data_IF_770866613054
#
_entry.id   IF_770866613054
#
_cell.length_a   1.000
_cell.length_b   1.000
_cell.length_c   1.000
_cell.angle_alpha   90.00
_cell.angle_beta   90.00
_cell.angle_gamma   90.00
#
_symmetry.space_group_name_H-M   'P 1'
#
loop_
_entity.id
_entity.type
_entity.pdbx_description
1 polymer ?
#
# COMPACT_ATOMS: atom_id res chain seq x y z
N UNK A 1 9.20 -14.18 -4.61
CA UNK A 1 9.93 -13.16 -5.41
C UNK A 1 10.58 -12.59 -3.97
N UNK A 2 12.17 -12.16 -4.35
CA UNK A 2 13.35 -11.75 -3.27
C UNK A 2 12.66 -10.01 -3.10
N UNK A 3 12.72 -10.13 -1.96
CA UNK A 3 11.69 -8.19 -1.70
C UNK A 3 12.98 -8.21 -0.04
N UNK A 4 14.56 -8.73 -0.18
CA UNK A 4 15.33 -8.23 0.75
C UNK A 4 16.11 -7.05 0.49
N UNK A 5 16.30 -6.36 1.51
CA UNK A 5 17.08 -4.86 1.66
C UNK A 5 16.25 -3.99 0.33
N UNK A 6 14.99 -4.21 0.20
CA UNK A 6 14.28 -3.08 -0.98
C UNK A 6 13.04 -2.52 0.34
N UNK A 7 12.97 -1.41 0.11
CA UNK A 7 12.10 -0.63 0.83
C UNK A 7 10.66 -0.74 0.00
N UNK A 8 9.58 -0.69 0.96
CA UNK A 8 8.08 -1.13 0.37
C UNK A 8 7.52 -1.04 -0.68
N UNK A 9 7.82 0.21 -1.03
CA UNK A 9 7.09 0.86 -2.36
C UNK A 9 8.19 0.46 -3.34
N UNK A 10 9.38 -0.26 -3.66
CA UNK A 10 10.75 -0.70 -4.43
C UNK A 10 9.68 -2.18 -4.85
N UNK A 11 9.54 -2.82 -3.95
CA UNK A 11 9.20 -4.03 -3.73
C UNK A 11 7.88 -4.41 -4.06
N UNK A 12 6.98 -3.08 -3.71
CA UNK A 12 5.60 -3.26 -4.38
C UNK A 12 5.33 -2.94 -5.83
N UNK A 13 7.02 -2.14 -6.48
CA UNK A 13 6.67 -1.59 -7.99
C UNK A 13 7.06 -3.44 -8.68
N UNK A 14 7.80 -3.89 -7.95
CA UNK A 14 8.59 -5.15 -8.81
C UNK A 14 7.66 -5.90 -8.69
N UNK A 15 6.42 -6.17 -7.62
CA UNK A 15 5.57 -6.69 -7.48
C UNK A 15 4.60 -7.00 -8.50
N UNK A 16 4.19 -5.18 -8.86
CA UNK A 16 3.23 -4.87 -9.34
C UNK A 16 3.66 -4.92 -11.09
N UNK A 17 4.63 -5.28 -11.31
CA UNK A 17 5.56 -5.40 -13.08
C UNK A 17 5.22 -6.42 -13.10
N UNK A 18 5.21 -7.43 -12.59
CA UNK A 18 4.61 -8.97 -12.66
C UNK A 18 2.91 -9.46 -12.91
N UNK A 19 2.68 -9.24 -11.36
CA UNK A 19 0.88 -8.81 -11.46
C UNK A 19 0.24 -7.30 -11.36
N UNK A 20 -1.03 -7.65 -12.15
CA UNK A 20 -1.44 -6.52 -12.20
C UNK A 20 -2.41 -6.52 -10.99
N UNK A 21 -1.84 -5.60 -10.12
CA UNK A 21 -2.61 -5.01 -8.94
C UNK A 21 -4.28 -4.00 -8.94
N UNK A 22 -5.12 -4.46 -10.11
CA UNK A 22 -5.90 -3.36 -10.56
C UNK A 22 -7.57 -4.75 -10.87
N UNK A 23 -9.02 -4.21 -10.11
CA UNK A 23 -10.22 -4.89 -10.05
C UNK A 23 -10.82 -5.52 -8.97
N UNK A 24 -11.14 -6.02 -9.06
CA UNK A 24 -12.05 -6.43 -7.63
C UNK A 24 -11.52 -6.20 -6.36
N UNK A 25 -12.09 -5.34 -5.84
CA UNK A 25 -11.68 -5.02 -4.25
C UNK A 25 -10.91 -6.31 -3.21
N UNK A 26 -11.92 -7.55 -3.59
CA UNK A 26 -11.33 -9.36 -2.90
C UNK A 26 -10.55 -9.37 -3.27
N UNK A 27 -10.05 -9.39 -4.14
CA UNK A 27 -8.89 -9.44 -5.14
C UNK A 27 -7.62 -9.22 -5.44
N UNK A 28 -7.77 -7.47 -5.15
CA UNK A 28 -6.47 -6.26 -4.56
C UNK A 28 -6.37 -6.98 -3.19
N UNK A 29 -6.90 -7.30 -2.16
CA UNK A 29 -6.74 -7.15 -0.96
C UNK A 29 -5.87 -8.77 -0.63
N UNK A 30 -6.62 -9.97 -1.55
CA UNK A 30 -5.70 -11.02 -1.23
C UNK A 30 -4.76 -10.99 -1.89
N UNK A 31 -4.18 -10.04 -2.89
CA UNK A 31 -2.91 -9.89 -3.57
C UNK A 31 -2.07 -8.89 -2.48
N UNK A 32 -2.37 -8.03 -2.03
CA UNK A 32 -1.72 -7.17 -1.03
C UNK A 32 -1.48 -7.89 0.86
N UNK A 33 -2.44 -8.81 0.49
CA UNK A 33 -2.07 -9.77 1.60
C UNK A 33 -0.92 -10.81 1.92
N UNK A 34 -0.93 -11.67 0.49
CA UNK A 34 0.51 -12.00 0.17
C UNK A 34 1.62 -11.83 -0.52
N UNK A 35 1.58 -10.54 -0.79
CA UNK A 35 2.43 -9.74 -1.29
C UNK A 35 3.46 -9.01 0.79
N UNK A 36 2.54 -8.81 1.45
CA UNK A 36 2.81 -7.92 2.97
C UNK A 36 3.38 -8.93 3.26
N UNK A 37 2.61 -10.39 3.49
CA UNK A 37 3.44 -11.62 4.40
C UNK A 37 4.35 -11.43 3.98
N UNK A 38 4.87 -11.93 2.35
CA UNK A 38 6.75 -12.22 1.51
C UNK A 38 7.30 -11.03 2.12
N UNK A 39 6.88 -9.51 1.94
CA UNK A 39 7.99 -9.04 2.55
C UNK A 39 8.25 -8.78 3.95
N UNK A 40 7.35 -8.81 5.03
CA UNK A 40 7.42 -8.95 6.00
C UNK A 40 8.50 -10.51 6.85
N UNK A 41 8.27 -11.31 5.97
CA UNK A 41 9.38 -12.61 5.69
C UNK A 41 11.09 -12.20 5.19
N UNK A 42 11.05 -11.83 3.74
CA UNK A 42 12.29 -10.77 3.65
C UNK A 42 13.19 -9.60 4.53
N UNK A 43 12.13 -9.07 5.16
CA UNK A 43 12.57 -8.05 5.68
C UNK A 43 11.87 -7.77 7.22
N UNK A 44 11.87 -8.93 7.90
CA UNK A 44 12.24 -9.21 9.28
C UNK A 44 12.41 -8.32 10.76
N UNK A 45 13.92 -7.64 10.38
CA UNK A 45 14.48 -6.72 11.33
C UNK A 45 13.80 -5.46 11.16
N UNK A 46 13.45 -4.97 10.13
CA UNK A 46 12.32 -3.61 9.76
C UNK A 46 11.22 -3.64 10.73
N UNK A 47 10.63 -4.81 10.29
CA UNK A 47 9.42 -5.09 10.58
C UNK A 47 8.99 -5.09 11.76
N UNK A 48 9.66 -6.01 12.33
CA UNK A 48 9.94 -6.10 13.84
C UNK A 48 9.62 -4.34 14.88
N UNK A 49 10.11 -4.02 14.69
CA UNK A 49 10.46 -2.05 14.84
C UNK A 49 8.57 -1.36 14.90
N UNK A 50 7.74 -2.09 14.07
CA UNK A 50 6.51 -2.04 13.68
C UNK A 50 5.65 -2.64 15.22
N UNK A 51 5.03 -1.78 15.66
CA UNK A 51 4.06 -2.00 17.01
C UNK A 51 2.93 -2.70 16.72
N UNK A 52 2.34 -2.13 15.16
CA UNK A 52 1.21 -3.34 14.43
C UNK A 52 1.39 -4.04 14.11
N UNK A 53 1.29 -5.28 13.67
CA UNK A 53 1.61 -6.47 13.01
C UNK A 53 1.19 -6.04 11.01
N UNK A 54 -0.03 -5.21 11.54
CA UNK A 54 -0.72 -5.04 9.90
C UNK A 54 -0.04 -3.91 9.22
N UNK A 55 0.80 -2.85 10.08
CA UNK A 55 1.21 -2.01 9.29
C UNK A 55 1.70 -2.25 7.96
N UNK A 56 2.59 -2.63 7.82
CA UNK A 56 2.65 -3.26 5.81
C UNK A 56 1.48 -3.37 5.55
N UNK A 57 0.91 -4.41 5.26
CA UNK A 57 -0.48 -4.46 4.81
C UNK A 57 -0.78 -3.06 4.37
N UNK A 58 -1.21 -2.32 5.54
CA UNK A 58 -2.06 -0.81 5.39
C UNK A 58 -1.24 0.19 4.73
N UNK A 59 0.35 -0.22 5.04
CA UNK A 59 0.89 0.65 4.17
C UNK A 59 0.76 0.51 2.42
N UNK A 60 0.95 -0.83 2.38
CA UNK A 60 0.75 -1.23 1.11
C UNK A 60 -0.13 -1.18 0.14
N UNK A 61 -1.50 -1.09 0.95
CA UNK A 61 -2.51 -0.90 0.48
C UNK A 61 -2.86 0.76 0.27
N UNK A 62 -2.32 1.75 1.46
CA UNK A 62 -2.16 3.20 0.69
C UNK A 62 -1.95 3.55 -0.21
N UNK A 63 -0.40 3.27 -1.35
CA UNK A 63 0.12 3.39 -1.85
C UNK A 63 -0.38 3.20 -2.99
N UNK A 64 -0.69 2.20 -2.96
CA UNK A 64 -1.58 1.36 -4.13
C UNK A 64 -2.96 2.54 -4.32
N UNK A 65 -3.87 2.84 -3.67
CA UNK A 65 -4.81 3.74 -3.46
C UNK A 65 -4.58 5.49 -3.86
N UNK A 66 -2.76 5.43 -3.40
CA UNK A 66 -2.10 7.06 -3.57
C UNK A 66 -1.77 7.27 -5.39
N UNK A 67 -1.56 5.78 -5.52
CA UNK A 67 -0.85 5.22 -7.25
C UNK A 67 -2.25 5.82 -8.08
N UNK A 68 -3.46 5.11 -7.86
CA UNK A 68 -4.72 5.33 -8.28
C UNK A 68 -5.06 6.77 -8.34
N UNK A 69 -5.09 7.15 -7.31
CA UNK A 69 -5.55 8.48 -7.50
C UNK A 69 -4.47 10.00 -8.29
N UNK A 70 -3.25 9.48 -7.91
CA UNK A 70 -2.55 10.19 -8.58
C UNK A 70 -2.47 10.13 -10.27
N UNK A 71 -2.92 9.05 -10.95
CA UNK A 71 -2.74 8.46 -11.97
C UNK A 71 -4.15 8.78 -12.65
N UNK A 72 -5.36 8.75 -12.36
CA UNK A 72 -6.53 8.47 -12.57
C UNK A 72 -7.00 9.73 -13.75
N UNK A 73 -7.16 9.88 -14.35
CA UNK A 73 -7.69 10.67 -15.25
C UNK A 73 -9.56 11.37 -14.68
N UNK A 74 -9.69 10.62 -13.99
CA UNK A 74 -11.39 11.10 -13.24
C UNK A 74 -10.71 12.30 -12.39
N UNK A 75 -9.55 11.76 -11.62
CA UNK A 75 -9.61 12.67 -10.72
C UNK A 75 -8.64 14.21 -10.87
N UNK A 76 -9.31 15.26 -10.68
CA UNK A 76 -9.17 16.51 -11.01
C UNK A 76 -7.46 16.85 -10.39
N UNK A 77 -6.52 17.64 -11.44
CA UNK A 77 -5.49 17.47 -10.11
C UNK A 77 -5.74 18.44 -8.99
N UNK A 78 -6.85 19.30 -8.80
CA UNK A 78 -6.77 19.87 -7.61
C UNK A 78 -7.16 19.13 -6.55
N UNK A 79 -7.98 17.48 -6.77
CA UNK A 79 -8.50 16.58 -6.04
C UNK A 79 -7.42 15.84 -5.52
N UNK A 80 -6.55 15.96 -5.90
CA UNK A 80 -5.38 14.48 -5.95
C UNK A 80 -5.14 14.82 -4.59
N UNK A 81 -4.13 13.67 -3.82
CA UNK A 81 -3.92 13.51 -2.28
C UNK A 81 -3.13 14.25 -2.47
N UNK A 82 -2.48 14.94 -1.67
CA UNK A 82 -1.00 16.19 -1.46
C UNK A 82 -0.49 14.83 -0.14
N UNK A 83 1.08 15.50 -0.26
CA UNK A 83 1.50 14.56 0.79
C UNK A 83 1.16 14.61 2.07
N UNK A 84 0.17 16.20 2.92
CA UNK A 84 0.12 16.08 4.16
C UNK A 84 -1.72 15.19 3.88
N UNK A 85 -2.28 15.17 2.93
CA UNK A 85 -3.32 14.28 3.43
C UNK A 85 -2.61 12.69 3.24
N UNK A 86 -2.09 11.97 2.35
CA UNK A 86 -1.62 11.08 2.70
C UNK A 86 -0.93 10.37 4.09
N UNK A 87 -0.14 11.40 4.84
CA UNK A 87 0.37 10.96 5.99
C UNK A 87 -1.03 11.79 6.79
N UNK A 88 -2.11 12.40 7.18
CA UNK A 88 -3.37 12.65 7.97
C UNK A 88 -3.56 10.98 7.57
N UNK A 89 -4.15 10.49 6.33
CA UNK A 89 -5.36 9.53 6.10
C UNK A 89 -4.54 7.81 6.74
N UNK A 90 -2.89 8.18 6.86
CA UNK A 90 -2.59 7.30 7.94
C UNK A 90 -2.06 7.20 9.44
N UNK A 91 -3.01 8.55 9.90
CA UNK A 91 -2.61 8.77 11.59
C UNK A 91 -3.34 8.31 12.28
N UNK A 92 -4.04 6.95 11.84
CA UNK A 92 -4.63 6.08 13.02
C UNK A 92 -5.99 6.44 13.27
N UNK A 93 -6.91 6.65 12.03
CA UNK A 93 -8.58 6.24 11.72
C UNK A 93 -8.22 4.55 11.55
N UNK A 94 -9.04 3.82 12.88
CA UNK A 94 -8.96 2.42 12.98
C UNK A 94 -9.92 2.24 11.40
N UNK A 95 -10.30 3.00 10.77
CA UNK A 95 -10.51 2.58 9.29
C UNK A 95 -10.22 4.14 8.88
N UNK A 96 -9.31 3.74 7.62
CA UNK A 96 -8.96 4.28 6.97
C UNK A 96 -9.67 4.82 5.63
N UNK A 97 -10.51 6.52 5.69
CA UNK A 97 -11.56 6.90 5.38
C UNK A 97 -10.93 6.31 3.67
N UNK A 98 -9.86 6.14 3.50
CA UNK A 98 -10.09 5.33 2.15
C UNK A 98 -11.07 3.75 1.84
N UNK A 99 -11.22 3.03 2.27
CA UNK A 99 -12.20 2.35 2.50
C UNK A 99 -13.55 2.79 2.05
N UNK A 100 -13.94 4.24 2.64
CA UNK A 100 -15.74 4.85 2.39
C UNK A 100 -15.70 4.90 1.51
N UNK A 101 -15.12 4.87 -0.03
CA UNK A 101 -15.25 5.94 -1.53
C UNK A 101 -16.03 4.63 -2.08
#
# INVERSE_FOLDING_TARGET
MDFSSMDLDDALRKFQSHIRVQGEAQKVERLIEAFSQRYCVCNAPLVRQFRNPDTIFILAFAIILLNTDMYSPSVKAERKMKLDDFIKNLRGKQEPSFFKK
#
